data_IF_241628935910
#
_entry.id   IF_241628935910
#
_cell.length_a   1.000
_cell.length_b   1.000
_cell.length_c   1.000
_cell.angle_alpha   90.00
_cell.angle_beta   90.00
_cell.angle_gamma   90.00
#
_symmetry.space_group_name_H-M   'P 1'
#
loop_
_entity.id
_entity.type
_entity.pdbx_description
1 polymer ?
#
# COMPACT_ATOMS: atom_id res chain seq x y z
N UNK A 1 16.91 -7.69 -28.14
CA UNK A 1 16.41 -8.82 -27.02
C UNK A 1 17.76 -9.82 -27.06
N UNK A 2 18.57 -10.37 -28.44
CA UNK A 2 19.32 -11.33 -28.00
C UNK A 2 20.58 -11.20 -28.30
N UNK A 3 21.37 -9.91 -28.17
CA UNK A 3 22.31 -9.22 -27.73
C UNK A 3 22.73 -9.00 -25.75
N UNK A 4 21.60 -9.09 -25.77
CA UNK A 4 21.25 -8.90 -24.27
C UNK A 4 21.29 -10.10 -23.55
N UNK A 5 20.57 -10.78 -24.00
CA UNK A 5 20.52 -12.50 -23.33
C UNK A 5 21.83 -12.84 -23.29
N UNK A 6 23.04 -12.85 -24.50
CA UNK A 6 24.20 -13.27 -24.64
C UNK A 6 25.09 -12.43 -23.87
N UNK A 7 25.09 -11.35 -23.51
CA UNK A 7 25.81 -10.22 -22.69
C UNK A 7 25.53 -10.51 -20.87
N UNK A 8 24.21 -10.58 -20.48
CA UNK A 8 24.01 -11.05 -19.34
C UNK A 8 24.36 -12.77 -19.38
N UNK A 9 24.22 -13.58 -19.90
CA UNK A 9 24.77 -14.93 -19.59
C UNK A 9 26.10 -15.01 -19.87
N UNK A 10 27.05 -14.60 -20.84
CA UNK A 10 28.66 -14.31 -20.76
C UNK A 10 28.99 -13.47 -19.53
N UNK A 11 28.67 -12.65 -19.06
CA UNK A 11 28.66 -12.10 -18.05
C UNK A 11 28.05 -12.66 -16.41
N UNK A 12 27.28 -13.21 -16.65
CA UNK A 12 26.28 -13.92 -14.94
C UNK A 12 25.89 -12.86 -14.31
N UNK A 13 24.76 -11.84 -14.72
CA UNK A 13 24.70 -11.37 -14.10
C UNK A 13 22.86 -11.03 -14.67
N UNK A 14 21.88 -10.09 -13.93
CA UNK A 14 20.81 -10.23 -14.34
C UNK A 14 20.56 -8.85 -15.02
N UNK A 15 19.69 -8.70 -15.92
CA UNK A 15 19.84 -7.69 -16.23
C UNK A 15 17.69 -6.59 -16.56
N UNK A 16 17.56 -5.97 -16.34
CA UNK A 16 16.65 -5.21 -16.04
C UNK A 16 16.56 -4.48 -17.46
N UNK A 17 15.72 -4.88 -18.53
CA UNK A 17 15.80 -3.76 -19.88
C UNK A 17 14.63 -3.47 -20.29
N UNK A 18 14.01 -1.75 -20.62
CA UNK A 18 13.13 -1.42 -20.96
C UNK A 18 12.93 -1.04 -22.23
N UNK A 19 11.77 -1.13 -23.11
CA UNK A 19 11.95 -1.00 -24.56
C UNK A 19 10.70 -0.86 -24.74
N UNK A 20 10.01 -0.11 -26.29
CA UNK A 20 8.97 -0.27 -27.05
C UNK A 20 9.15 -0.96 -27.69
N UNK A 21 7.84 -1.79 -27.73
CA UNK A 21 7.25 -2.85 -29.15
C UNK A 21 6.32 -1.66 -29.58
N UNK A 22 6.34 -2.08 -31.34
CA UNK A 22 5.49 -0.74 -32.07
C UNK A 22 5.52 -2.04 -33.03
N UNK A 23 4.04 -2.12 -33.03
CA UNK A 23 3.37 -3.37 -33.89
C UNK A 23 3.12 -2.94 -35.23
N UNK A 24 3.41 -2.61 -36.12
CA UNK A 24 3.41 -1.85 -37.65
C UNK A 24 3.09 -0.81 -38.10
N UNK A 25 3.95 -0.64 -39.67
CA UNK A 25 4.20 0.72 -40.23
C UNK A 25 2.79 2.02 -40.23
N UNK A 26 1.52 1.46 -39.55
CA UNK A 26 0.07 2.72 -39.54
C UNK A 26 0.44 3.65 -38.58
N UNK A 27 -0.13 4.46 -38.27
CA UNK A 27 0.05 5.88 -37.38
C UNK A 27 -1.12 5.76 -36.65
N UNK A 28 -1.98 4.47 -36.74
CA UNK A 28 -3.13 3.54 -35.77
C UNK A 28 -2.61 2.41 -35.10
N UNK A 29 -1.31 2.49 -34.36
CA UNK A 29 -1.05 0.98 -34.29
C UNK A 29 -0.65 1.63 -32.91
N UNK A 30 -0.88 0.71 -31.85
CA UNK A 30 -0.52 0.96 -30.20
C UNK A 30 0.60 0.19 -29.51
N UNK A 31 1.65 1.14 -29.38
CA UNK A 31 2.73 0.94 -28.45
C UNK A 31 2.60 0.01 -27.45
N UNK A 32 3.28 -0.68 -27.12
CA UNK A 32 3.70 -1.56 -25.88
C UNK A 32 5.04 -1.30 -25.37
N UNK A 33 4.99 -0.41 -23.72
CA UNK A 33 6.03 0.14 -22.71
C UNK A 33 6.34 -1.56 -22.41
N UNK A 34 7.97 -2.12 -22.65
CA UNK A 34 7.45 -3.17 -21.65
C UNK A 34 9.47 -2.87 -20.76
N UNK A 35 9.50 -3.95 -19.77
CA UNK A 35 10.37 -4.16 -18.95
C UNK A 35 10.45 -5.77 -18.86
N UNK A 36 11.62 -6.14 -19.54
CA UNK A 36 12.13 -7.60 -19.30
C UNK A 36 13.14 -7.65 -17.94
N UNK A 37 12.96 -8.41 -17.43
CA UNK A 37 14.19 -9.24 -16.51
C UNK A 37 15.03 -10.52 -16.74
N UNK A 38 16.01 -10.31 -17.93
CA UNK A 38 16.69 -11.39 -18.38
C UNK A 38 18.14 -11.86 -17.02
N UNK A 39 17.39 -13.52 -17.27
CA UNK A 39 18.79 -14.11 -16.54
C UNK A 39 19.71 -14.63 -16.94
N UNK A 40 21.01 -14.94 -15.91
CA UNK A 40 22.28 -16.04 -16.74
C UNK A 40 21.43 -16.80 -17.47
N UNK A 41 21.84 -17.93 -18.16
CA UNK A 41 21.44 -18.63 -19.00
C UNK A 41 20.38 -18.78 -20.14
N UNK A 42 20.62 -17.25 -20.74
CA UNK A 42 19.71 -16.93 -21.91
C UNK A 42 18.24 -17.11 -21.63
N UNK A 43 17.75 -16.99 -20.41
CA UNK A 43 16.37 -17.02 -19.98
C UNK A 43 15.72 -15.60 -19.48
N UNK A 44 14.32 -15.47 -19.62
CA UNK A 44 13.32 -14.63 -19.80
C UNK A 44 12.67 -15.31 -18.08
N UNK A 45 13.47 -13.95 -17.38
CA UNK A 45 12.39 -14.30 -15.74
C UNK A 45 11.14 -13.88 -15.66
N UNK A 46 11.40 -12.74 -16.23
CA UNK A 46 9.17 -12.28 -16.61
C UNK A 46 9.50 -10.83 -17.44
N UNK A 47 8.23 -10.86 -18.45
CA UNK A 47 8.07 -9.87 -18.92
C UNK A 47 7.10 -8.90 -18.65
N UNK A 48 7.18 -7.91 -18.28
CA UNK A 48 6.25 -6.63 -17.89
C UNK A 48 5.84 -5.67 -18.70
N UNK A 49 4.41 -5.62 -18.89
CA UNK A 49 3.89 -4.39 -19.55
C UNK A 49 3.00 -3.77 -18.98
N UNK A 50 3.94 -2.49 -18.84
CA UNK A 50 3.70 -1.14 -18.57
C UNK A 50 1.32 -0.92 -18.27
N UNK A 51 1.21 -0.96 -17.28
CA UNK A 51 -0.28 -1.18 -17.07
C UNK A 51 -1.42 0.07 -16.97
N UNK A 52 -0.50 0.87 -16.19
CA UNK A 52 -1.22 2.53 -16.54
C UNK A 52 -0.05 3.79 -17.28
N UNK A 53 -0.56 3.59 -18.81
CA UNK A 53 0.16 4.75 -19.44
C UNK A 53 0.07 6.25 -19.25
N UNK A 54 0.68 6.39 -18.94
CA UNK A 54 0.48 8.56 -18.55
C UNK A 54 -0.72 9.16 -19.43
N UNK A 55 -1.75 9.80 -18.84
CA UNK A 55 -2.63 10.08 -19.43
C UNK A 55 -1.76 11.35 -20.30
N UNK A 56 -2.49 11.29 -21.96
CA UNK A 56 -2.34 12.40 -22.56
C UNK A 56 -0.63 11.99 -22.88
N UNK A 57 0.29 11.89 -22.43
CA UNK A 57 1.94 12.04 -23.00
C UNK A 57 1.94 10.19 -23.62
N UNK A 58 1.59 9.24 -23.41
CA UNK A 58 1.14 7.90 -23.90
C UNK A 58 0.42 7.24 -23.85
N UNK A 59 -0.72 8.43 -25.05
CA UNK A 59 -2.30 8.19 -25.43
C UNK A 59 -1.96 7.00 -26.49
N UNK A 60 -0.80 6.70 -26.85
CA UNK A 60 -1.02 6.34 -27.81
C UNK A 60 -0.22 4.40 -27.89
N UNK A 61 0.04 5.26 -25.94
CA UNK A 61 0.67 3.26 -25.44
C UNK A 61 -0.66 2.30 -24.83
N UNK A 62 -0.52 1.22 -25.27
CA UNK A 62 -1.43 0.21 -24.87
C UNK A 62 -1.30 -0.54 -23.19
N UNK A 63 -2.27 -0.23 -22.70
CA UNK A 63 -2.03 -1.01 -21.29
C UNK A 63 -2.03 -2.32 -21.37
N UNK A 64 -1.46 -2.66 -20.45
CA UNK A 64 -0.82 -4.32 -20.10
C UNK A 64 -2.26 -5.18 -19.51
N UNK A 65 -2.18 -5.94 -19.00
CA UNK A 65 -3.22 -7.01 -18.69
C UNK A 65 -3.36 -6.84 -17.04
N UNK A 66 -2.85 -5.35 -16.56
CA UNK A 66 -3.16 -5.65 -15.20
C UNK A 66 -3.30 -6.49 -13.98
N UNK A 67 -3.87 -6.05 -13.11
CA UNK A 67 -4.20 -6.85 -12.13
C UNK A 67 -3.06 -7.41 -10.90
N UNK A 68 -1.93 -7.84 -11.61
CA UNK A 68 -0.97 -8.32 -10.26
C UNK A 68 0.46 -8.50 -11.41
N UNK A 69 1.17 -7.98 -10.93
CA UNK A 69 2.88 -7.51 -10.96
C UNK A 69 3.52 -9.15 -10.34
N UNK A 70 4.11 -9.26 -11.55
CA UNK A 70 5.37 -10.58 -11.53
C UNK A 70 5.78 -10.61 -10.36
N UNK A 71 5.59 -11.43 -9.46
CA UNK A 71 7.37 -12.01 -8.31
C UNK A 71 7.67 -12.92 -8.85
N UNK A 72 8.96 -12.97 -9.04
CA UNK A 72 9.81 -14.00 -9.58
C UNK A 72 10.78 -14.48 -8.81
N UNK A 73 11.18 -15.44 -8.21
CA UNK A 73 12.30 -15.81 -7.68
C UNK A 73 13.58 -15.84 -8.41
N UNK A 74 14.66 -15.49 -8.15
CA UNK A 74 16.05 -15.36 -8.56
C UNK A 74 17.12 -16.22 -8.00
N UNK A 75 17.97 -16.91 -8.12
CA UNK A 75 19.32 -17.11 -7.73
C UNK A 75 20.66 -16.51 -7.86
N UNK A 76 20.89 -16.23 -6.67
CA UNK A 76 22.22 -14.93 -7.17
C UNK A 76 23.50 -16.58 -6.10
N UNK A 77 24.15 -17.25 -7.14
CA UNK A 77 25.09 -17.74 -6.74
C UNK A 77 26.45 -16.96 -6.08
N UNK A 78 27.12 -17.00 -4.65
CA UNK A 78 27.88 -16.26 -4.13
C UNK A 78 28.87 -17.46 -4.44
N UNK A 79 30.32 -16.85 -4.88
CA UNK A 79 31.29 -18.05 -5.27
C UNK A 79 32.14 -17.44 -3.82
N UNK A 80 32.07 -16.75 -2.72
CA UNK A 80 33.21 -17.04 -1.61
C UNK A 80 32.50 -17.80 -0.99
N UNK A 81 31.28 -18.09 -0.47
CA UNK A 81 30.34 -18.48 0.35
C UNK A 81 30.40 -20.04 0.08
N UNK A 82 30.05 -20.34 -1.21
CA UNK A 82 29.89 -21.63 -2.26
C UNK A 82 28.89 -21.69 -1.85
N UNK A 83 27.52 -20.48 -1.54
CA UNK A 83 25.96 -20.73 -1.31
C UNK A 83 25.32 -20.25 -2.69
N UNK A 84 23.51 -20.18 -2.35
CA UNK A 84 22.77 -19.57 -3.26
C UNK A 84 22.16 -18.72 -2.48
N UNK A 85 22.11 -17.51 -2.90
CA UNK A 85 21.23 -16.55 -1.93
C UNK A 85 19.90 -16.42 -3.01
N UNK A 86 18.71 -16.69 -2.62
CA UNK A 86 17.41 -16.43 -2.65
C UNK A 86 16.64 -15.53 -2.72
N UNK A 87 16.16 -14.55 -4.02
CA UNK A 87 15.35 -13.42 -3.81
C UNK A 87 14.28 -13.21 -4.47
N UNK A 88 13.29 -12.45 -4.23
CA UNK A 88 12.22 -12.47 -5.19
C UNK A 88 12.02 -11.02 -5.28
N UNK A 89 11.68 -11.11 -7.08
CA UNK A 89 12.27 -9.36 -7.73
C UNK A 89 11.26 -9.72 -8.49
N UNK A 90 10.53 -7.54 -8.33
CA UNK A 90 9.39 -7.50 -9.12
C UNK A 90 9.73 -6.32 -9.91
N UNK A 91 9.02 -5.52 -10.61
CA UNK A 91 8.98 -4.34 -11.62
C UNK A 91 7.99 -3.63 -12.14
N UNK A 92 7.68 -2.63 -11.80
CA UNK A 92 6.55 -1.61 -12.44
C UNK A 92 7.44 -0.25 -13.05
N UNK A 93 6.63 0.00 -14.11
CA UNK A 93 7.42 1.20 -14.78
C UNK A 93 7.03 2.36 -14.85
N UNK A 94 7.46 3.58 -14.38
CA UNK A 94 7.14 5.25 -13.73
C UNK A 94 5.86 4.93 -13.22
N UNK A 95 4.77 5.65 -13.54
CA UNK A 95 3.57 6.06 -13.01
C UNK A 95 3.00 4.98 -12.98
N UNK A 96 3.33 3.36 -12.68
CA UNK A 96 2.43 2.25 -12.16
C UNK A 96 3.03 2.23 -10.74
N UNK A 97 3.97 2.83 -10.10
CA UNK A 97 4.26 3.38 -9.06
C UNK A 97 3.47 3.95 -8.10
N UNK A 98 2.63 4.94 -8.79
CA UNK A 98 1.72 5.22 -8.17
C UNK A 98 0.13 4.82 -7.85
N UNK A 99 0.16 3.65 -8.18
CA UNK A 99 -0.91 3.10 -7.59
C UNK A 99 -0.57 1.82 -6.70
N UNK A 100 -1.21 1.89 -5.84
CA UNK A 100 -1.20 1.63 -3.96
C UNK A 100 -1.73 0.19 -4.65
N UNK A 101 -2.89 -0.54 -5.28
CA UNK A 101 -3.68 -1.60 -5.46
C UNK A 101 -2.48 -2.55 -6.65
N UNK A 102 -1.93 -1.74 -7.69
CA UNK A 102 -0.98 -2.48 -8.19
C UNK A 102 0.08 -3.01 -7.68
N UNK A 103 0.71 -2.34 -6.56
CA UNK A 103 2.21 -2.82 -6.20
C UNK A 103 1.72 -3.65 -4.35
N UNK A 104 0.88 -3.33 -4.08
CA UNK A 104 0.46 -4.18 -2.96
C UNK A 104 0.53 -5.36 -3.85
N UNK A 105 0.19 -5.73 -4.87
CA UNK A 105 0.57 -7.09 -5.20
C UNK A 105 1.81 -7.84 -5.48
N UNK A 106 3.04 -6.99 -5.26
CA UNK A 106 4.14 -6.93 -5.32
C UNK A 106 4.58 -7.28 -3.65
N UNK A 107 3.86 -7.26 -2.72
CA UNK A 107 4.37 -7.41 -1.76
C UNK A 107 5.18 -8.31 -1.13
N UNK A 108 5.30 -9.93 -2.22
CA UNK A 108 6.76 -10.85 -2.14
C UNK A 108 7.18 -10.57 -2.23
N UNK A 109 7.76 -9.79 -2.99
CA UNK A 109 9.23 -9.13 -3.68
C UNK A 109 10.16 -9.25 -2.51
N UNK A 110 11.47 -8.47 -2.35
CA UNK A 110 12.40 -8.56 -2.16
C UNK A 110 13.04 -6.95 -2.89
N UNK A 111 12.86 -7.14 -3.60
CA UNK A 111 13.33 -5.53 -4.56
C UNK A 111 12.24 -5.43 -5.60
N UNK A 112 12.04 -4.20 -6.13
CA UNK A 112 11.12 -3.67 -7.31
C UNK A 112 12.01 -2.79 -7.93
N UNK A 113 12.16 -3.32 -9.36
CA UNK A 113 12.89 -2.27 -10.32
C UNK A 113 11.72 -1.61 -10.79
N UNK A 114 12.41 0.00 -10.83
CA UNK A 114 11.69 1.05 -11.05
C UNK A 114 11.94 1.62 -12.43
N UNK A 115 11.75 0.86 -13.49
CA UNK A 115 12.94 2.32 -14.85
C UNK A 115 11.76 3.11 -14.84
N UNK A 116 12.13 4.37 -15.30
CA UNK A 116 11.24 5.68 -15.30
C UNK A 116 12.01 6.51 -16.15
N UNK A 117 11.02 7.53 -17.59
CA UNK A 117 11.46 8.61 -17.75
C UNK A 117 10.82 9.87 -17.90
N UNK A 118 10.89 10.67 -16.60
CA UNK A 118 10.18 11.73 -15.96
C UNK A 118 10.98 12.50 -16.90
N UNK A 119 10.13 13.83 -17.78
CA UNK A 119 10.36 14.99 -18.46
C UNK A 119 10.76 16.18 -17.44
N UNK A 120 11.06 15.86 -16.42
CA UNK A 120 11.65 17.15 -15.13
C UNK A 120 12.23 16.09 -14.15
N UNK A 121 13.14 16.19 -13.63
CA UNK A 121 13.98 16.13 -12.35
C UNK A 121 13.32 16.52 -10.96
N UNK A 122 12.87 17.92 -11.14
CA UNK A 122 11.88 18.10 -9.82
C UNK A 122 10.41 17.07 -9.76
N UNK A 123 9.54 17.17 -11.33
CA UNK A 123 8.72 15.74 -10.67
C UNK A 123 9.14 14.68 -10.60
N UNK A 124 10.62 14.32 -11.29
CA UNK A 124 11.50 12.75 -10.77
C UNK A 124 11.29 12.75 -9.17
N UNK A 125 11.80 13.98 -8.59
CA UNK A 125 12.11 14.01 -6.74
C UNK A 125 10.91 13.00 -6.10
N UNK A 126 9.55 14.13 -6.99
CA UNK A 126 8.56 14.32 -6.31
C UNK A 126 7.95 12.49 -6.46
N UNK A 127 8.03 11.95 -7.92
CA UNK A 127 7.82 10.76 -8.02
C UNK A 127 8.42 9.77 -6.90
N UNK A 128 9.93 10.23 -6.95
CA UNK A 128 10.86 9.10 -5.91
C UNK A 128 9.84 9.20 -4.79
N UNK A 129 9.60 10.39 -4.38
CA UNK A 129 8.78 10.25 -2.90
C UNK A 129 7.67 9.17 -3.19
N UNK A 130 6.98 9.45 -4.10
CA UNK A 130 5.71 8.66 -4.03
C UNK A 130 6.17 7.42 -3.98
N UNK A 131 7.09 6.59 -4.63
CA UNK A 131 7.70 5.46 -4.35
C UNK A 131 8.38 4.82 -3.61
N UNK A 132 8.99 6.02 -2.77
CA UNK A 132 9.23 5.63 -1.23
C UNK A 132 8.03 5.31 -0.19
N UNK A 133 6.28 5.35 -0.96
CA UNK A 133 5.77 5.00 0.24
C UNK A 133 5.32 3.96 -0.07
N UNK A 134 5.38 3.34 -1.18
CA UNK A 134 5.09 2.10 -2.16
C UNK A 134 6.09 1.06 -1.10
N UNK A 135 7.53 1.37 -0.89
CA UNK A 135 8.78 0.47 -0.01
C UNK A 135 8.40 0.40 0.96
N UNK A 136 7.84 1.48 2.17
CA UNK A 136 7.23 1.64 3.82
C UNK A 136 6.14 0.73 3.24
N UNK A 137 5.38 0.78 2.69
CA UNK A 137 4.02 0.21 2.88
C UNK A 137 3.51 -1.35 2.53
N UNK A 138 4.92 -2.12 1.36
CA UNK A 138 5.06 -3.23 1.11
C UNK A 138 6.68 -4.15 1.62
N UNK A 139 7.47 -3.37 2.47
CA UNK A 139 9.21 -3.83 2.94
C UNK A 139 9.27 -4.25 1.92
N UNK A 140 9.88 -3.65 1.10
CA UNK A 140 10.94 -4.22 -0.44
C UNK A 140 11.49 -2.97 -0.64
N UNK A 141 12.95 -3.04 -1.33
CA UNK A 141 13.82 -1.96 -1.59
C UNK A 141 13.45 -1.68 -3.24
N UNK A 142 13.25 -0.55 -3.55
CA UNK A 142 12.99 -0.19 -5.15
C UNK A 142 14.08 0.54 -5.11
N UNK A 143 14.62 -0.04 -6.50
CA UNK A 143 15.82 0.26 -7.38
C UNK A 143 15.27 1.81 -8.29
N UNK A 144 15.22 2.58 -8.44
CA UNK A 144 14.96 3.64 -9.32
C UNK A 144 16.00 3.95 -10.43
N UNK A 145 15.61 3.82 -11.70
CA UNK A 145 16.39 3.73 -12.37
C UNK A 145 15.68 5.60 -13.39
N UNK A 146 16.07 6.49 -13.73
CA UNK A 146 15.20 7.42 -14.52
C UNK A 146 15.85 8.18 -15.46
N UNK A 147 15.52 8.16 -16.59
CA UNK A 147 16.56 8.27 -17.58
C UNK A 147 16.26 10.03 -17.98
N UNK A 148 15.21 10.56 -17.22
CA UNK A 148 14.65 11.79 -17.42
C UNK A 148 14.87 13.08 -16.35
N UNK A 149 14.62 12.20 -15.10
CA UNK A 149 14.62 13.16 -14.07
C UNK A 149 15.75 12.42 -12.64
N UNK A 150 14.46 11.73 -11.79
CA UNK A 150 15.32 11.37 -10.75
C UNK A 150 15.47 9.91 -10.47
N UNK A 151 17.02 9.43 -10.65
CA UNK A 151 17.18 8.01 -9.87
C UNK A 151 17.42 7.75 -8.39
N UNK A 152 17.25 6.71 -7.80
CA UNK A 152 17.31 6.62 -6.65
C UNK A 152 17.49 5.21 -5.83
N UNK A 153 17.52 5.27 -4.65
CA UNK A 153 17.43 3.80 -4.01
C UNK A 153 16.67 4.33 -2.37
N UNK A 154 15.80 3.21 -2.33
CA UNK A 154 14.85 3.17 -1.12
C UNK A 154 15.29 1.81 -0.43
N UNK A 155 15.28 2.29 0.84
CA UNK A 155 15.15 1.07 1.67
C UNK A 155 13.82 0.41 1.42
N UNK A 156 13.33 -0.49 2.72
CA UNK A 156 11.94 -1.30 3.05
C UNK A 156 11.34 -0.31 4.38
N UNK A 157 11.98 0.79 4.94
CA UNK A 157 11.63 1.66 5.98
C UNK A 157 10.99 3.01 5.42
N UNK A 158 10.85 2.64 3.79
CA UNK A 158 10.98 3.90 2.87
C UNK A 158 11.78 4.85 3.07
N UNK A 159 13.24 5.04 3.61
CA UNK A 159 13.62 5.92 3.53
C UNK A 159 14.66 5.94 2.29
N UNK A 160 14.44 7.32 1.60
CA UNK A 160 15.49 7.34 0.40
C UNK A 160 17.44 7.59 0.71
N UNK A 161 17.96 6.59 0.55
CA UNK A 161 19.13 6.23 0.66
C UNK A 161 20.16 6.57 -0.52
N UNK A 162 20.03 7.44 -1.62
CA UNK A 162 20.18 8.03 -2.85
C UNK A 162 19.42 8.56 -3.34
N UNK A 163 20.21 9.79 -4.21
CA UNK A 163 19.23 10.39 -5.03
C UNK A 163 20.37 10.75 -6.06
N UNK A 164 19.53 10.60 -7.09
CA UNK A 164 20.42 11.27 -8.42
C UNK A 164 19.68 11.56 -9.45
N UNK A 165 20.04 13.05 -9.82
CA UNK A 165 19.51 13.89 -10.74
C UNK A 165 20.16 13.56 -12.25
N UNK A 166 19.02 13.77 -13.11
CA UNK A 166 19.69 13.26 -14.42
C UNK A 166 20.47 14.45 -14.92
N UNK A 167 21.55 13.69 -15.61
CA UNK A 167 22.59 15.08 -16.14
C UNK A 167 22.71 14.58 -17.48
N UNK A 168 23.57 15.07 -18.39
CA UNK A 168 24.24 15.09 -19.64
C UNK A 168 25.19 14.17 -19.72
N UNK A 169 25.59 13.62 -18.67
CA UNK A 169 27.18 12.82 -18.23
C UNK A 169 26.10 11.39 -18.79
N UNK A 170 26.86 10.84 -19.07
CA UNK A 170 26.76 9.27 -18.47
C UNK A 170 27.11 8.81 -17.16
N UNK A 171 26.58 8.26 -16.02
CA UNK A 171 26.81 7.99 -15.20
C UNK A 171 26.23 6.58 -14.49
N UNK A 172 27.01 5.68 -13.95
CA UNK A 172 26.90 4.43 -13.59
C UNK A 172 26.77 4.52 -12.15
N UNK A 173 25.63 4.31 -11.48
CA UNK A 173 25.80 3.66 -10.14
C UNK A 173 25.28 2.36 -9.83
N UNK A 174 26.11 1.99 -8.64
CA UNK A 174 26.18 0.51 -8.10
C UNK A 174 25.82 0.64 -6.26
N UNK A 175 25.23 0.39 -6.09
CA UNK A 175 24.88 -0.16 -4.59
C UNK A 175 24.62 -1.44 -3.96
N UNK A 176 25.49 -1.41 -2.91
CA UNK A 176 25.47 -2.62 -1.88
C UNK A 176 24.25 -2.72 -0.94
N UNK A 177 23.27 -3.79 -1.37
CA UNK A 177 22.07 -4.22 -0.83
C UNK A 177 22.49 -5.20 0.28
N UNK A 178 21.29 -4.86 1.72
CA UNK A 178 21.58 -6.32 2.63
C UNK A 178 20.33 -6.57 2.26
N UNK A 179 20.34 -8.19 1.62
CA UNK A 179 18.88 -8.53 1.42
C UNK A 179 18.47 -9.39 2.31
N UNK A 180 17.28 -9.88 2.69
CA UNK A 180 16.74 -10.68 3.65
C UNK A 180 17.40 -12.03 2.54
N UNK A 181 18.21 -12.98 3.19
CA UNK A 181 19.22 -14.17 3.05
C UNK A 181 18.20 -15.03 3.36
N UNK A 182 17.68 -15.83 2.11
CA UNK A 182 17.27 -17.35 2.37
C UNK A 182 18.09 -17.72 1.85
N UNK A 183 18.39 -19.01 2.52
CA UNK A 183 19.34 -19.85 1.98
C UNK A 183 18.64 -21.05 1.43
N UNK A 184 18.86 -21.00 0.61
CA UNK A 184 18.22 -22.46 -0.21
C UNK A 184 18.18 -23.61 0.49
N UNK A 185 19.08 -23.81 1.62
CA UNK A 185 19.06 -25.11 2.40
C UNK A 185 19.56 -24.38 4.03
N UNK A 186 19.19 -24.58 4.85
CA UNK A 186 19.41 -24.54 6.23
C UNK A 186 18.61 -24.30 7.19
N UNK A 187 18.51 -25.96 8.04
CA UNK A 187 18.17 -26.28 9.23
C UNK A 187 19.09 -25.45 10.46
N UNK A 188 19.93 -24.82 10.16
CA UNK A 188 21.19 -24.02 11.11
C UNK A 188 20.32 -22.75 11.51
N UNK A 189 20.14 -23.02 12.74
CA UNK A 189 19.51 -21.99 14.27
C UNK A 189 20.78 -20.99 14.24
N UNK A 190 22.01 -21.42 14.42
CA UNK A 190 22.99 -20.53 14.75
C UNK A 190 22.81 -18.96 13.55
N UNK A 191 22.56 -19.16 12.29
CA UNK A 191 22.50 -18.24 11.32
C UNK A 191 20.84 -17.24 11.10
N UNK A 192 20.40 -17.48 11.70
CA UNK A 192 19.29 -16.78 12.18
C UNK A 192 19.56 -15.04 12.45
N UNK A 193 20.92 -14.90 13.38
CA UNK A 193 20.64 -13.74 13.58
C UNK A 193 21.26 -12.48 12.53
N UNK A 194 21.88 -13.13 11.36
CA UNK A 194 22.33 -12.54 9.86
C UNK A 194 21.44 -12.41 9.19
N UNK A 195 20.35 -13.12 9.52
CA UNK A 195 18.90 -12.85 8.35
C UNK A 195 18.51 -11.55 8.55
N UNK A 196 18.49 -10.44 7.60
CA UNK A 196 17.52 -9.43 7.91
C UNK A 196 16.26 -9.75 7.19
N UNK A 197 15.14 -10.15 8.49
CA UNK A 197 13.92 -10.65 7.71
C UNK A 197 13.33 -9.83 7.28
N UNK A 198 12.75 -10.63 6.52
CA UNK A 198 11.32 -9.75 5.58
C UNK A 198 10.29 -8.61 5.92
N UNK A 199 10.62 -7.49 6.16
CA UNK A 199 9.29 -6.99 6.56
C UNK A 199 8.08 -6.61 6.38
N UNK A 200 7.01 -7.73 6.42
CA UNK A 200 5.67 -7.99 6.06
C UNK A 200 4.83 -6.41 6.86
N UNK A 201 4.22 -5.97 6.46
CA UNK A 201 3.15 -4.96 7.01
C UNK A 201 1.69 -5.37 6.72
N UNK A 202 1.19 -4.81 7.50
CA UNK A 202 -0.26 -4.81 7.76
C UNK A 202 -1.11 -4.45 6.34
N UNK A 203 -0.45 -3.45 5.96
CA UNK A 203 -0.99 -2.69 4.56
C UNK A 203 -0.99 -3.65 3.34
N UNK A 204 0.49 -4.24 3.34
CA UNK A 204 0.22 -5.37 2.32
C UNK A 204 -0.60 -6.43 2.25
N UNK A 205 -0.90 -6.49 2.77
CA UNK A 205 -1.86 -8.12 3.65
C UNK A 205 -3.38 -7.28 3.08
N UNK A 206 -3.83 -6.30 4.01
CA UNK A 206 -5.14 -5.55 4.08
C UNK A 206 -5.77 -4.70 3.07
N UNK A 207 -4.41 -3.73 2.74
CA UNK A 207 -4.24 -2.99 2.01
C UNK A 207 -5.52 -1.82 2.41
N UNK A 208 -6.34 -1.04 1.46
CA UNK A 208 -7.01 0.27 2.10
C UNK A 208 -8.15 0.13 2.93
N UNK A 209 -8.88 -1.50 3.11
CA UNK A 209 -9.36 -2.20 3.92
C UNK A 209 -9.34 -1.62 5.19
N UNK A 210 -8.21 -1.46 5.59
CA UNK A 210 -7.99 -0.96 7.06
C UNK A 210 -8.41 0.49 7.49
N UNK A 211 -8.61 1.31 6.45
CA UNK A 211 -9.09 2.51 6.70
C UNK A 211 -10.54 2.32 6.44
N UNK A 212 -10.77 1.81 5.82
CA UNK A 212 -12.60 2.11 5.20
C UNK A 212 -13.27 0.98 6.00
N UNK A 213 -12.70 -0.13 6.54
CA UNK A 213 -13.18 -0.53 7.72
C UNK A 213 -13.63 0.04 8.94
N UNK A 214 -12.43 0.87 9.14
CA UNK A 214 -12.38 1.91 10.43
C UNK A 214 -13.95 2.98 10.01
N UNK A 215 -13.68 3.55 8.94
CA UNK A 215 -14.75 4.92 8.34
C UNK A 215 -16.07 3.71 8.66
N UNK A 216 -16.41 2.39 7.94
CA UNK A 216 -17.74 2.31 8.11
C UNK A 216 -18.10 1.38 9.68
N UNK A 217 -16.85 1.44 10.52
CA UNK A 217 -17.01 1.04 11.80
C UNK A 217 -18.04 2.31 12.42
N UNK A 218 -16.70 3.44 12.56
CA UNK A 218 -17.43 4.71 13.09
C UNK A 218 -18.37 5.64 12.44
N UNK A 219 -18.99 4.85 11.19
CA UNK A 219 -20.14 5.19 10.76
C UNK A 219 -21.66 4.47 11.66
N UNK A 220 -21.51 3.45 11.57
CA UNK A 220 -22.59 2.24 12.14
C UNK A 220 -22.11 2.66 13.97
N UNK A 221 -21.21 3.08 14.15
CA UNK A 221 -21.34 3.55 15.37
C UNK A 221 -21.76 4.65 15.91
N UNK A 222 -21.75 5.76 15.08
CA UNK A 222 -22.71 6.85 15.01
C UNK A 222 -24.72 6.52 14.71
N UNK A 223 -24.13 5.82 13.85
CA UNK A 223 -25.93 5.50 14.02
C UNK A 223 -26.45 4.77 14.83
N UNK A 224 -25.97 3.67 15.43
CA UNK A 224 -26.39 3.25 16.63
C UNK A 224 -26.27 4.24 17.68
N UNK A 225 -25.55 4.93 17.91
CA UNK A 225 -26.01 6.37 19.11
C UNK A 225 -26.99 7.10 18.81
N UNK A 226 -27.03 7.34 17.35
CA UNK A 226 -28.13 8.53 17.40
C UNK A 226 -29.56 7.49 17.77
N UNK A 227 -30.04 6.17 17.22
CA UNK A 227 -31.16 5.21 17.60
C UNK A 227 -31.44 4.66 19.24
N UNK A 228 -30.08 5.11 20.26
CA UNK A 228 -30.20 4.76 21.07
C UNK A 228 -30.56 5.97 21.99
N UNK A 229 -29.90 7.23 21.71
CA UNK A 229 -30.21 8.45 22.29
C UNK A 229 -31.72 9.07 21.15
N UNK A 230 -32.24 8.76 20.24
CA UNK A 230 -33.85 9.17 20.02
C UNK A 230 -34.81 8.33 20.92
N UNK A 231 -34.33 7.10 21.49
CA UNK A 231 -35.21 5.61 21.92
C UNK A 231 -35.28 6.01 23.48
N UNK A 232 -34.19 6.53 24.00
CA UNK A 232 -34.23 7.48 25.37
C UNK A 232 -34.53 8.52 25.36
N UNK A 233 -34.71 9.60 24.69
CA UNK A 233 -35.41 10.43 24.79
C UNK A 233 -37.25 10.41 25.10
N UNK A 234 -37.75 9.68 24.10
CA UNK A 234 -39.19 9.25 24.78
C UNK A 234 -39.36 8.48 25.78
N UNK A 235 -38.50 7.16 26.46
CA UNK A 235 -38.30 7.03 27.50
C UNK A 235 -38.34 7.31 28.97
N UNK A 236 -37.22 8.87 28.73
CA UNK A 236 -37.35 9.62 29.64
C UNK A 236 -38.27 10.23 29.72
N UNK A 237 -39.18 10.88 28.73
CA UNK A 237 -40.55 11.63 28.90
C UNK A 237 -41.62 11.09 29.17
N UNK A 238 -41.70 9.47 29.20
CA UNK A 238 -42.56 8.73 29.76
C UNK A 238 -42.32 8.07 31.12
N UNK A 239 -40.92 8.48 31.49
CA UNK A 239 -40.95 8.08 32.93
C UNK A 239 -41.35 9.37 33.75
N UNK A 240 -40.91 11.03 33.31
CA UNK A 240 -41.34 12.32 33.69
C UNK A 240 -42.41 12.27 33.68
N UNK A 241 -43.40 11.85 32.95
CA UNK A 241 -44.75 12.53 33.04
C UNK A 241 -45.57 11.40 34.19
N UNK A 242 -45.11 10.16 33.96
CA UNK A 242 -45.42 9.05 35.06
C UNK A 242 -45.24 9.76 36.65
N UNK A 243 -43.88 10.24 36.62
CA UNK A 243 -43.24 10.97 38.14
C UNK A 243 -44.20 12.29 38.60
N UNK A 244 -44.15 12.83 37.28
CA UNK A 244 -45.37 14.11 37.32
C UNK A 244 -46.67 13.69 38.10
N UNK A 245 -47.27 13.08 37.56
CA UNK A 245 -48.76 12.27 37.52
C UNK A 245 -48.69 11.60 38.73
N UNK A 246 -47.93 10.84 39.33
CA UNK A 246 -47.58 10.29 40.95
C UNK A 246 -47.43 11.77 41.84
N UNK A 247 -46.82 12.68 41.75
CA UNK A 247 -46.86 13.37 42.03
C UNK A 247 -47.97 14.43 42.70
N UNK A 248 -48.87 14.53 41.49
CA UNK A 248 -50.19 15.26 41.24
C UNK A 248 -50.95 14.86 42.30
N UNK A 249 -51.21 13.45 42.00
CA UNK A 249 -52.16 12.97 42.93
C UNK A 249 -51.67 12.66 44.49
N UNK A 250 -50.51 12.59 44.86
CA UNK A 250 -49.92 12.69 45.70
C UNK A 250 -50.81 14.33 46.96
N UNK A 251 -50.41 15.05 45.55
CA UNK A 251 -50.51 16.25 46.05
C UNK A 251 -52.05 16.46 46.55
N UNK A 252 -52.82 16.21 46.02
CA UNK A 252 -53.96 15.95 45.61
C UNK A 252 -54.62 15.12 47.07
N UNK A 253 -54.18 14.26 47.32
CA UNK A 253 -54.41 13.18 48.74
C UNK A 253 -53.93 13.96 49.84
N UNK A 254 -52.94 14.68 49.61
CA UNK A 254 -52.50 15.03 51.05
C UNK A 254 -53.82 16.46 51.10
N UNK A 255 -53.98 17.07 50.17
CA UNK A 255 -55.05 18.16 50.29
C UNK A 255 -56.17 17.63 50.80
N UNK A 256 -56.42 17.08 50.14
CA UNK A 256 -57.87 16.45 50.46
C UNK A 256 -57.69 15.43 51.97
N UNK A 257 -56.92 15.65 52.80
CA UNK A 257 -56.55 14.50 54.14
C UNK A 257 -56.33 15.83 55.06
N UNK A 258 -56.06 17.08 54.38
CA UNK A 258 -55.72 18.37 55.18
C UNK A 258 -57.32 18.93 55.42
N UNK A 259 -57.53 19.14 54.52
CA UNK A 259 -59.14 19.67 54.45
C UNK A 259 -60.21 19.08 55.00
N UNK A 260 -60.35 17.79 55.05
CA UNK A 260 -60.72 16.81 56.08
C UNK A 260 -60.65 17.42 57.52
N UNK A 261 -59.20 16.95 57.96
CA UNK A 261 -58.52 17.55 58.98
C UNK A 261 -59.19 18.65 59.53
N UNK A 262 -59.35 19.81 58.86
CA UNK A 262 -59.87 20.79 59.00
C UNK A 262 -61.32 21.33 59.57
N UNK A 263 -62.14 20.15 58.42
CA UNK A 263 -63.42 20.43 58.54
C UNK A 263 -63.85 19.75 59.86
N UNK A 264 -63.10 18.01 60.60
CA UNK A 264 -63.54 17.51 61.67
C UNK A 264 -63.44 18.31 62.37
N UNK A 265 -62.29 19.13 62.87
CA UNK A 265 -61.43 20.16 63.76
C UNK A 265 -62.60 21.23 64.05
N UNK A 266 -63.12 21.69 62.97
CA UNK A 266 -64.59 22.70 62.60
C UNK A 266 -65.57 22.33 63.38
N UNK A 267 -66.08 20.96 63.15
CA UNK A 267 -67.21 20.36 63.85
C UNK A 267 -67.03 19.59 64.90
N UNK A 268 -66.15 19.84 65.89
CA UNK A 268 -65.87 19.79 67.20
C UNK A 268 -66.03 21.10 67.92
N UNK A 269 -65.70 22.04 67.29
CA UNK A 269 -65.55 23.11 67.73
C UNK A 269 -67.07 24.27 67.90
N UNK A 270 -67.92 23.37 66.97
CA UNK A 270 -69.54 24.06 66.79
C UNK A 270 -70.36 23.30 67.94
#
# INVERSE_FOLDING_TARGET
MTRAKKLANKKKFYLGLTYTISEGGSARFKKKNMLTLIGPNNETVFDYQKTHPVPIAEYSTESGPGGNLRVENIEIFNKISKDSISINVSGAICLDMDFPELLTTASEADIVLQPAQTWSSIIGLQHLKMASTRAIENGYWVVRCDGGGTSGLIDPLGRIRHVEFSSAANQIFSFDLPLPLIPSNDDDESNRIRRVEKIHTIYAKYGDWTILGSIITLFLLKVCWVALWSTRQSQMEEMWEYGANAMNVAKNWAQLNYDQSFKNVESELM
#
